data_IF_601099082538
#
_entry.id   IF_601099082538
#
_cell.length_a   1.000
_cell.length_b   1.000
_cell.length_c   1.000
_cell.angle_alpha   90.00
_cell.angle_beta   90.00
_cell.angle_gamma   90.00
#
_symmetry.space_group_name_H-M   'P 1'
#
loop_
_entity.id
_entity.type
_entity.pdbx_description
1 polymer ?
#
# COMPACT_ATOMS: atom_id res chain seq x y z
N UNK A 1 24.09 15.07 3.72
CA UNK A 1 24.74 14.45 5.03
C UNK A 1 24.18 13.03 5.17
N UNK A 2 25.56 12.07 5.18
CA UNK A 2 24.76 10.51 5.24
C UNK A 2 24.85 10.49 6.35
N UNK A 3 23.20 9.90 6.83
CA UNK A 3 23.09 9.40 8.35
C UNK A 3 23.73 8.05 8.18
N UNK A 4 24.59 7.89 8.96
CA UNK A 4 25.05 6.71 9.26
C UNK A 4 24.03 5.91 10.11
N UNK A 5 22.92 5.42 10.04
CA UNK A 5 21.97 4.50 10.88
C UNK A 5 22.70 3.27 11.42
N UNK A 6 22.71 3.33 12.99
CA UNK A 6 23.18 1.94 13.65
C UNK A 6 22.13 1.19 13.96
N UNK A 7 22.45 -0.14 13.11
CA UNK A 7 21.11 -1.22 13.23
C UNK A 7 20.39 -1.17 14.05
N UNK A 8 20.96 -1.43 15.04
CA UNK A 8 20.03 -1.35 16.88
C UNK A 8 18.78 0.19 16.74
N UNK A 9 19.00 1.47 16.57
CA UNK A 9 18.69 2.31 16.29
C UNK A 9 17.52 2.67 14.90
N UNK A 10 18.16 2.22 13.88
CA UNK A 10 17.09 1.64 13.04
C UNK A 10 15.86 0.69 13.25
N UNK A 11 15.94 -0.40 13.46
CA UNK A 11 14.84 -1.13 14.35
C UNK A 11 14.03 -0.40 15.05
N UNK A 12 14.16 0.12 16.01
CA UNK A 12 13.66 1.13 17.56
C UNK A 12 12.69 1.72 16.36
N UNK A 13 13.14 2.80 15.51
CA UNK A 13 12.71 3.78 14.70
C UNK A 13 11.57 3.05 13.77
N UNK A 14 12.13 2.65 13.04
CA UNK A 14 10.82 0.94 11.93
C UNK A 14 10.04 0.92 12.91
N UNK A 15 9.93 0.16 14.05
CA UNK A 15 9.18 -0.11 14.73
C UNK A 15 8.51 0.86 15.60
N UNK A 16 8.81 1.78 15.81
CA UNK A 16 8.17 3.54 16.04
C UNK A 16 6.86 3.50 15.15
N UNK A 17 7.34 3.42 14.19
CA UNK A 17 6.33 3.96 12.27
C UNK A 17 5.56 2.87 12.75
N UNK A 18 5.49 1.33 12.67
CA UNK A 18 4.99 0.22 12.20
C UNK A 18 4.02 0.18 13.39
N UNK A 19 4.02 0.74 14.72
CA UNK A 19 3.63 0.29 15.49
C UNK A 19 2.40 1.52 16.76
N UNK A 20 3.04 2.54 15.78
CA UNK A 20 2.62 4.31 16.48
C UNK A 20 1.12 4.86 16.37
N UNK A 21 0.48 4.08 15.60
CA UNK A 21 -1.28 3.65 15.97
C UNK A 21 -1.84 2.94 16.76
N UNK A 22 -0.81 1.99 16.94
CA UNK A 22 -1.13 0.96 18.13
C UNK A 22 -1.30 2.00 19.45
N UNK A 23 -0.25 2.83 19.93
CA UNK A 23 0.09 3.59 21.00
C UNK A 23 -1.12 4.48 21.05
N UNK A 24 -1.70 5.43 19.98
CA UNK A 24 -2.58 6.08 20.41
C UNK A 24 -3.91 5.34 20.47
N UNK A 25 -4.35 4.43 20.03
CA UNK A 25 -5.20 3.36 20.17
C UNK A 25 -5.35 2.79 21.61
N UNK A 26 -3.93 2.41 22.44
CA UNK A 26 -3.54 2.67 23.42
C UNK A 26 -4.30 3.61 24.39
N UNK A 27 -3.72 5.01 23.68
CA UNK A 27 -3.74 6.50 24.90
C UNK A 27 -5.31 6.20 24.74
N UNK A 28 -6.09 5.50 24.04
CA UNK A 28 -7.46 6.20 23.83
C UNK A 28 -8.01 5.17 25.04
N UNK A 29 -7.79 4.00 25.41
CA UNK A 29 -8.78 2.84 26.37
C UNK A 29 -9.08 2.16 25.04
N UNK A 30 -8.95 2.01 24.04
CA UNK A 30 -9.38 1.08 22.94
C UNK A 30 -10.68 1.75 22.02
N UNK A 31 -11.03 3.46 22.64
CA UNK A 31 -12.18 4.11 22.02
C UNK A 31 -11.69 4.87 20.28
N UNK A 32 -11.91 3.89 19.64
CA UNK A 32 -11.24 4.37 17.97
C UNK A 32 -9.77 3.79 18.15
N UNK A 33 -9.42 4.48 16.20
CA UNK A 33 -8.21 4.17 15.80
C UNK A 33 -7.41 5.82 16.01
N UNK A 34 -6.39 5.82 15.23
CA UNK A 34 -5.92 7.04 15.00
C UNK A 34 -6.56 8.21 13.50
N UNK A 35 -7.68 8.37 13.85
CA UNK A 35 -8.60 8.83 13.31
C UNK A 35 -8.56 9.91 12.44
N UNK A 36 -7.43 10.97 12.80
CA UNK A 36 -7.33 12.16 12.35
C UNK A 36 -6.27 12.60 11.00
N UNK A 37 -5.26 11.22 11.30
CA UNK A 37 -4.67 11.18 10.38
C UNK A 37 -4.76 10.17 9.40
N UNK A 38 -5.79 9.24 9.25
CA UNK A 38 -6.43 8.12 8.69
C UNK A 38 -7.26 8.93 7.28
N UNK A 39 -8.06 9.87 8.02
CA UNK A 39 -9.25 11.01 7.79
C UNK A 39 -8.27 12.15 6.68
N UNK A 40 -7.28 12.24 7.06
CA UNK A 40 -6.12 13.27 6.31
C UNK A 40 -5.81 12.73 5.12
N UNK A 41 -5.55 11.49 5.04
CA UNK A 41 -4.83 10.40 4.16
C UNK A 41 -5.69 10.48 2.94
N UNK A 42 -7.23 10.01 3.41
CA UNK A 42 -7.92 9.76 2.38
C UNK A 42 -8.44 10.90 1.78
N UNK A 43 -8.81 12.28 2.83
CA UNK A 43 -9.32 13.54 1.84
C UNK A 43 -7.60 13.82 1.08
N UNK A 44 -6.31 13.57 1.06
CA UNK A 44 -5.41 13.80 0.13
C UNK A 44 -5.81 13.14 -1.27
N UNK A 45 -5.83 11.63 -1.07
CA UNK A 45 -6.31 10.47 -2.07
C UNK A 45 -7.38 10.92 -2.91
N UNK A 46 -8.42 11.43 -1.84
CA UNK A 46 -9.93 11.44 -3.02
C UNK A 46 -9.05 13.09 -3.49
N UNK A 47 -8.95 14.00 -3.40
CA UNK A 47 -8.47 15.39 -4.07
C UNK A 47 -7.55 15.22 -4.96
N UNK A 48 -6.97 14.10 -4.97
CA UNK A 48 -5.70 13.58 -6.07
C UNK A 48 -6.46 13.23 -7.09
N UNK A 49 -7.67 12.19 -6.52
CA UNK A 49 -8.40 11.05 -7.50
C UNK A 49 -8.86 12.43 -8.16
N UNK A 50 -10.29 13.43 -7.60
CA UNK A 50 -10.46 14.12 -8.15
C UNK A 50 -9.25 15.37 -9.62
N UNK A 51 -8.14 15.35 -8.94
CA UNK A 51 -7.17 16.64 -10.28
C UNK A 51 -7.22 15.31 -11.44
N UNK A 52 -7.39 14.36 -10.75
CA UNK A 52 -6.76 13.26 -12.24
C UNK A 52 -8.26 13.48 -13.06
N UNK A 53 -9.45 13.31 -12.42
CA UNK A 53 -10.47 13.26 -13.16
C UNK A 53 -10.63 13.86 -14.19
N UNK A 54 -10.36 15.49 -13.17
CA UNK A 54 -10.24 17.21 -14.09
C UNK A 54 -8.95 17.10 -15.45
N UNK A 55 -8.47 15.89 -15.35
CA UNK A 55 -7.06 16.35 -16.32
C UNK A 55 -5.85 16.48 -16.17
N UNK A 56 -5.67 16.96 -14.99
CA UNK A 56 -4.70 17.26 -14.23
C UNK A 56 -3.51 16.12 -14.73
N UNK A 57 -2.33 16.48 -15.13
CA UNK A 57 -1.27 15.46 -15.21
C UNK A 57 -0.40 15.39 -14.14
N UNK A 58 0.38 14.34 -14.30
CA UNK A 58 1.58 14.07 -13.10
C UNK A 58 0.83 13.96 -11.90
N UNK A 59 -0.74 13.31 -11.81
CA UNK A 59 -0.89 12.90 -10.65
C UNK A 59 -0.49 11.76 -9.87
N UNK A 60 0.11 11.06 -9.17
CA UNK A 60 0.66 9.85 -8.59
C UNK A 60 -0.16 9.71 -7.58
N UNK A 61 -0.29 8.30 -6.65
CA UNK A 61 -0.63 7.87 -5.49
C UNK A 61 -0.25 6.59 -4.85
N UNK A 62 0.28 6.25 -3.86
CA UNK A 62 0.65 5.10 -3.36
C UNK A 62 -1.05 4.19 -3.39
N UNK A 63 -1.23 3.42 -4.24
CA UNK A 63 -2.64 2.60 -3.56
C UNK A 63 -2.43 1.33 -3.90
N UNK A 64 -3.30 0.16 -3.65
CA UNK A 64 -3.37 -0.96 -4.04
C UNK A 64 -4.31 -0.94 -5.29
N UNK A 65 -3.61 -1.52 -6.44
CA UNK A 65 -4.30 -1.52 -7.48
C UNK A 65 -4.35 -2.96 -8.45
N UNK A 66 -5.44 -3.70 -8.65
CA UNK A 66 -5.55 -4.50 -9.33
C UNK A 66 -4.55 -5.14 -10.77
N UNK A 67 -3.48 -5.45 -10.70
CA UNK A 67 -2.21 -5.32 -11.41
C UNK A 67 -1.82 -5.60 -13.28
N UNK A 68 -3.13 -6.49 -13.22
CA UNK A 68 -3.24 -7.02 -14.38
C UNK A 68 -4.24 -5.99 -15.50
N UNK A 69 -3.67 -5.53 -16.61
CA UNK A 69 -3.79 -4.83 -17.56
C UNK A 69 -3.75 -3.24 -17.31
N UNK A 70 -3.21 -3.38 -16.38
CA UNK A 70 -2.32 -2.22 -15.55
C UNK A 70 -1.45 -1.92 -16.18
N UNK A 71 -0.73 -0.36 -17.01
CA UNK A 71 0.64 -0.35 -17.60
C UNK A 71 1.74 -0.41 -16.79
N UNK A 72 2.47 -1.00 -16.63
CA UNK A 72 3.56 -1.50 -15.92
C UNK A 72 3.16 -2.21 -14.61
N UNK A 73 1.54 -3.23 -14.60
CA UNK A 73 1.27 -3.64 -13.78
C UNK A 73 1.72 -5.45 -13.98
N UNK A 74 1.81 -5.78 -14.85
CA UNK A 74 1.74 -7.01 -15.17
C UNK A 74 3.66 -7.64 -15.04
N UNK A 75 4.49 -6.47 -15.29
CA UNK A 75 5.85 -7.12 -14.22
C UNK A 75 5.82 -7.11 -13.18
N UNK A 76 4.99 -6.26 -12.20
CA UNK A 76 4.99 -5.90 -10.52
C UNK A 76 4.33 -7.38 -10.02
N UNK A 77 3.43 -7.57 -11.14
CA UNK A 77 2.40 -9.31 -10.81
C UNK A 77 3.49 -10.55 -11.03
N UNK A 78 4.48 -10.06 -12.42
CA UNK A 78 5.37 -11.24 -12.37
C UNK A 78 6.18 -11.83 -11.11
N UNK A 79 6.56 -10.44 -10.93
CA UNK A 79 7.97 -10.14 -9.42
C UNK A 79 7.19 -10.46 -7.47
N UNK A 80 6.00 -9.93 -8.21
CA UNK A 80 5.51 -10.45 -6.49
C UNK A 80 4.51 -11.72 -6.25
N UNK A 81 4.24 -12.33 -7.35
CA UNK A 81 3.39 -13.40 -7.51
C UNK A 81 1.47 -12.60 -7.06
N UNK A 82 1.27 -11.54 -6.81
CA UNK A 82 0.03 -10.76 -6.53
C UNK A 82 -0.63 -10.27 -7.50
N UNK A 83 -1.85 -10.73 -7.81
CA UNK A 83 -2.55 -9.76 -8.31
C UNK A 83 -2.75 -8.60 -8.47
N UNK A 84 -2.97 -8.23 -6.56
CA UNK A 84 -3.21 -6.90 -5.61
C UNK A 84 -2.01 -6.50 -5.27
N UNK A 85 -1.37 -5.49 -5.14
CA UNK A 85 -0.15 -5.00 -4.74
C UNK A 85 -0.58 -3.36 -4.65
N UNK A 86 0.36 -2.67 -3.36
CA UNK A 86 0.47 -1.59 -3.37
C UNK A 86 1.64 -0.97 -3.82
N UNK A 87 1.62 -0.06 -4.93
CA UNK A 87 2.48 0.48 -5.38
C UNK A 87 2.39 2.26 -6.19
N UNK A 88 3.12 3.17 -6.09
CA UNK A 88 3.19 4.85 -6.59
C UNK A 88 2.30 4.14 -8.17
N UNK A 89 0.71 4.76 -8.16
CA UNK A 89 0.24 4.64 -9.24
C UNK A 89 -0.36 5.84 -9.61
N UNK A 90 0.07 6.17 -11.54
CA UNK A 90 0.11 7.30 -11.75
C UNK A 90 -1.80 7.44 -12.14
N UNK A 91 -2.76 8.41 -12.04
CA UNK A 91 -3.96 8.61 -12.28
C UNK A 91 -4.56 9.07 -13.18
N UNK A 92 -5.24 8.87 -13.85
CA UNK A 92 -5.71 9.41 -14.94
C UNK A 92 -7.34 9.67 -14.84
N UNK A 93 -8.06 10.40 -16.11
CA UNK A 93 -9.44 10.36 -15.95
C UNK A 93 -10.25 9.56 -16.14
N UNK A 94 -9.85 8.12 -16.19
CA UNK A 94 -10.14 6.50 -15.94
C UNK A 94 -10.21 5.58 -14.85
N UNK A 95 -8.62 6.33 -13.84
CA UNK A 95 -8.65 5.87 -13.22
C UNK A 95 -6.63 5.65 -13.14
N UNK A 96 -6.41 4.01 -12.70
CA UNK A 96 -5.40 4.32 -12.83
C UNK A 96 -4.81 3.41 -13.95
N UNK A 97 -3.87 4.90 -14.55
CA UNK A 97 -3.12 5.04 -15.64
C UNK A 97 -1.85 3.72 -15.56
N UNK A 98 -0.76 3.89 -14.47
CA UNK A 98 0.04 3.37 -14.56
C UNK A 98 0.55 2.90 -13.32
N UNK A 99 1.15 1.76 -13.39
CA UNK A 99 1.81 0.89 -12.05
C UNK A 99 3.57 1.29 -12.27
N UNK A 100 3.81 1.99 -10.98
CA UNK A 100 5.03 2.45 -11.07
C UNK A 100 5.71 1.16 -10.40
N UNK A 101 6.96 0.40 -10.96
CA UNK A 101 7.84 -0.53 -10.50
C UNK A 101 8.64 0.06 -9.39
N UNK A 102 8.09 -0.17 -7.60
CA UNK A 102 9.58 0.37 -7.01
C UNK A 102 10.07 -1.31 -6.55
N UNK A 103 9.62 -2.49 -6.48
CA UNK A 103 9.64 -3.76 -5.64
C UNK A 103 11.60 -3.78 -6.01
N UNK A 104 11.79 -3.50 -7.51
CA UNK A 104 13.21 -3.70 -7.70
C UNK A 104 13.98 -3.02 -7.24
N UNK A 105 13.69 -2.00 -6.90
CA UNK A 105 15.05 -0.80 -6.09
C UNK A 105 14.71 -1.05 -4.46
N UNK A 106 14.28 -2.21 -4.00
CA UNK A 106 14.35 -2.69 -2.69
C UNK A 106 15.82 -3.28 -2.16
N UNK A 107 15.93 -2.57 -1.25
CA UNK A 107 17.33 -3.25 -0.49
C UNK A 107 17.00 -4.80 -0.02
N UNK A 108 17.95 -5.06 0.85
CA UNK A 108 18.14 -6.76 0.98
C UNK A 108 17.49 -7.07 2.23
N UNK A 109 17.59 -6.00 3.06
CA UNK A 109 16.37 -6.19 4.20
C UNK A 109 15.00 -5.64 3.85
N UNK A 110 14.50 -4.75 2.80
CA UNK A 110 13.63 -4.51 2.43
C UNK A 110 12.86 -6.05 1.30
N UNK A 111 13.70 -6.25 0.59
CA UNK A 111 13.53 -7.91 0.17
C UNK A 111 12.78 -9.20 1.36
N UNK A 112 13.48 -9.17 2.19
CA UNK A 112 13.12 -9.72 3.34
C UNK A 112 11.89 -9.87 3.84
N UNK A 113 11.36 -8.25 3.78
CA UNK A 113 10.43 -7.95 4.20
C UNK A 113 9.25 -8.47 3.62
N UNK A 114 9.56 -8.06 2.03
CA UNK A 114 8.54 -8.45 1.05
C UNK A 114 7.98 -9.63 0.75
N UNK A 115 9.08 -10.64 1.05
CA UNK A 115 8.58 -12.35 0.91
C UNK A 115 7.54 -12.45 1.70
N UNK A 116 7.58 -12.12 3.04
CA UNK A 116 6.97 -12.22 4.46
C UNK A 116 5.74 -11.19 3.59
N UNK A 117 5.49 -10.75 3.22
CA UNK A 117 4.48 -9.73 2.87
C UNK A 117 3.25 -10.15 2.36
N UNK A 118 4.40 -10.86 0.35
CA UNK A 118 3.57 -11.82 -0.11
C UNK A 118 2.74 -12.98 -0.11
N UNK A 119 3.49 -13.79 1.03
CA UNK A 119 2.74 -14.99 1.79
C UNK A 119 1.61 -14.53 2.43
N UNK A 120 1.53 -13.59 2.98
CA UNK A 120 0.26 -12.94 3.76
C UNK A 120 -1.07 -12.34 2.80
N UNK A 121 -0.27 -11.57 1.98
CA UNK A 121 -1.08 -10.83 0.89
C UNK A 121 -1.81 -11.67 0.11
N UNK A 122 -1.18 -12.68 -0.74
CA UNK A 122 -2.07 -13.63 -1.29
C UNK A 122 -2.72 -14.48 -0.61
N UNK A 123 -3.02 -15.10 0.68
CA UNK A 123 -4.21 -15.66 1.35
C UNK A 123 -4.96 -14.90 1.42
N UNK A 124 -4.72 -13.33 1.69
CA UNK A 124 -5.94 -12.57 2.05
C UNK A 124 -6.52 -11.94 0.86
N UNK A 125 -5.58 -12.05 -0.73
CA UNK A 125 -6.92 -11.73 -2.16
C UNK A 125 -7.23 -13.03 -1.93
N UNK A 126 -7.04 -14.29 -2.08
CA UNK A 126 -7.63 -15.88 -1.55
C UNK A 126 -8.84 -15.11 -1.32
N UNK A 127 -9.15 -15.54 -0.04
CA UNK A 127 -10.39 -15.11 0.81
C UNK A 127 -10.97 -14.23 0.07
N UNK A 128 -10.69 -12.65 -0.17
CA UNK A 128 -11.66 -12.09 -0.62
C UNK A 128 -12.34 -12.14 -2.03
N UNK A 129 -11.39 -13.11 -2.86
CA UNK A 129 -11.79 -13.71 -4.09
C UNK A 129 -12.57 -14.54 -4.00
N UNK A 130 -12.51 -15.66 -3.27
CA UNK A 130 -13.44 -16.53 -2.80
C UNK A 130 -14.92 -16.18 -1.97
N UNK A 131 -14.61 -14.92 -1.00
CA UNK A 131 -15.96 -14.61 -0.51
C UNK A 131 -16.88 -13.88 -1.69
N UNK A 132 -16.77 -13.58 -2.88
CA UNK A 132 -17.23 -12.83 -3.78
C UNK A 132 -17.83 -13.96 -5.22
N UNK A 133 -17.26 -15.15 -4.90
CA UNK A 133 -17.33 -16.22 -5.57
C UNK A 133 -18.22 -17.37 -5.19
N UNK A 134 -18.22 -17.08 -3.62
CA UNK A 134 -18.89 -18.04 -3.13
C UNK A 134 -19.52 -17.41 -1.61
N UNK A 135 -20.39 -16.82 -1.88
CA UNK A 135 -20.73 -16.08 -0.86
C UNK A 135 -21.49 -16.66 0.04
N UNK A 136 -20.76 -16.44 1.94
CA UNK A 136 -21.62 -17.04 2.72
C UNK A 136 -23.07 -16.94 2.32
N UNK A 137 -24.16 -18.37 3.03
CA UNK A 137 -25.41 -18.25 3.33
C UNK A 137 -26.20 -17.12 3.72
N UNK A 138 -27.16 -16.30 3.25
CA UNK A 138 -28.07 -14.79 4.16
C UNK A 138 -28.57 -16.09 5.24
#
# INVERSE_FOLDING_TARGET
MILYFIPSKTNTFLSGVQFGGDEVVKAKDGAGSATLSMAYAGFRFAENVLKAVKGESSVSEPTFVYLPGVDGGDAIQKETGCDFFSVPVELGPEGAKKAINVVSSANDYEKKLLTKCYEGLTGNISKGVEFIQNPPAK
#
